data_IF_257879599474
#
_entry.id   IF_257879599474
#
_cell.length_a   1.000
_cell.length_b   1.000
_cell.length_c   1.000
_cell.angle_alpha   90.00
_cell.angle_beta   90.00
_cell.angle_gamma   90.00
#
_symmetry.space_group_name_H-M   'P 1'
#
loop_
_entity.id
_entity.type
_entity.pdbx_description
1 polymer ?
#
# COMPACT_ATOMS: atom_id res chain seq x y z
N UNK A 1 -10.47 47.95 -33.08
CA UNK A 1 -11.22 46.97 -33.48
C UNK A 1 -10.52 45.46 -32.83
N UNK A 2 -10.32 45.18 -31.23
CA UNK A 2 -9.49 44.72 -30.75
C UNK A 2 -10.27 43.97 -29.34
N UNK A 3 -10.25 42.76 -28.84
CA UNK A 3 -10.99 42.46 -27.86
C UNK A 3 -12.26 41.86 -27.84
N UNK A 4 -12.48 40.48 -28.04
CA UNK A 4 -13.40 39.88 -27.90
C UNK A 4 -13.32 38.08 -28.18
N UNK A 5 -11.55 37.61 -28.04
CA UNK A 5 -11.80 36.19 -27.86
C UNK A 5 -10.86 35.69 -27.24
N UNK A 6 -10.99 36.49 -25.54
CA UNK A 6 -10.92 35.72 -24.37
C UNK A 6 -12.10 35.17 -23.37
N UNK A 7 -12.93 34.73 -24.09
CA UNK A 7 -13.90 34.43 -22.81
C UNK A 7 -14.42 32.76 -23.57
N UNK A 8 -13.98 32.45 -24.97
CA UNK A 8 -13.99 31.20 -25.00
C UNK A 8 -13.16 30.28 -24.76
N UNK A 9 -12.51 30.54 -24.35
CA UNK A 9 -11.38 29.36 -23.66
C UNK A 9 -11.33 29.00 -22.81
N UNK A 10 -11.86 29.94 -21.69
CA UNK A 10 -12.01 29.56 -20.53
C UNK A 10 -13.61 28.43 -20.33
N UNK A 11 -14.48 28.71 -21.13
CA UNK A 11 -15.95 27.71 -20.72
C UNK A 11 -15.58 26.53 -21.20
N UNK A 12 -14.05 25.58 -22.02
CA UNK A 12 -14.27 24.36 -22.49
C UNK A 12 -13.02 23.57 -21.58
N UNK A 13 -12.36 24.62 -20.84
CA UNK A 13 -12.14 23.76 -19.74
C UNK A 13 -12.36 22.39 -17.94
N UNK A 14 -13.79 22.94 -18.39
CA UNK A 14 -14.11 22.74 -17.05
C UNK A 14 -14.83 21.92 -17.27
N UNK A 15 -15.15 20.63 -18.84
CA UNK A 15 -15.54 19.63 -19.04
C UNK A 15 -14.69 18.60 -19.39
N UNK A 16 -13.31 19.09 -19.16
CA UNK A 16 -12.68 18.05 -19.53
C UNK A 16 -11.94 17.48 -18.06
N UNK A 17 -11.79 16.11 -18.16
CA UNK A 17 -10.92 15.42 -16.84
C UNK A 17 -9.62 15.92 -16.58
N UNK A 18 -9.78 15.80 -15.12
CA UNK A 18 -8.50 16.69 -14.58
C UNK A 18 -7.03 15.96 -14.40
N UNK A 19 -6.30 15.95 -14.35
CA UNK A 19 -4.58 15.60 -14.53
C UNK A 19 -4.79 14.43 -13.34
N UNK A 20 -5.49 14.66 -12.19
CA UNK A 20 -5.42 14.01 -11.00
C UNK A 20 -6.21 12.96 -11.27
N UNK A 21 -7.47 13.17 -11.94
CA UNK A 21 -8.84 11.57 -12.19
C UNK A 21 -7.85 10.89 -13.61
N UNK A 22 -7.26 11.46 -14.14
CA UNK A 22 -6.84 10.67 -15.52
C UNK A 22 -5.15 9.99 -14.88
N UNK A 23 -4.82 10.24 -14.44
CA UNK A 23 -3.65 9.45 -13.58
C UNK A 23 -4.10 7.87 -12.86
N UNK A 24 -5.48 8.30 -12.11
CA UNK A 24 -6.09 6.70 -11.59
C UNK A 24 -6.67 6.63 -12.42
N UNK A 25 -6.94 6.45 -13.59
CA UNK A 25 -7.86 5.49 -14.58
C UNK A 25 -6.42 5.12 -15.34
N UNK A 26 -5.10 5.67 -15.78
CA UNK A 26 -3.91 5.30 -16.75
C UNK A 26 -3.84 3.84 -16.08
N UNK A 27 -3.58 3.89 -14.57
CA UNK A 27 -3.43 2.41 -13.82
C UNK A 27 -4.11 1.65 -14.03
N UNK A 28 -5.76 1.48 -14.33
CA UNK A 28 -6.29 0.74 -14.34
C UNK A 28 -6.06 0.07 -15.76
N UNK A 29 -6.18 1.24 -16.70
CA UNK A 29 -6.10 0.83 -18.23
C UNK A 29 -4.97 0.31 -18.73
N UNK A 30 -3.66 0.86 -17.99
CA UNK A 30 -2.41 -0.17 -18.45
C UNK A 30 -1.92 -1.50 -17.84
N UNK A 31 -3.21 -2.05 -17.75
CA UNK A 31 -2.90 -3.61 -17.66
C UNK A 31 -3.89 -4.43 -19.22
N UNK A 32 -3.59 -5.74 -18.86
CA UNK A 32 -4.55 -6.38 -19.84
C UNK A 32 -5.75 -6.64 -19.63
N UNK A 33 -6.36 -5.63 -18.53
CA UNK A 33 -7.93 -5.14 -18.50
C UNK A 33 -8.64 -4.58 -20.02
N UNK A 34 -7.46 -3.92 -20.67
CA UNK A 34 -7.93 -3.27 -21.70
C UNK A 34 -8.92 -3.59 -23.04
N UNK A 35 -9.17 -5.16 -23.26
CA UNK A 35 -10.25 -5.40 -23.66
C UNK A 35 -11.75 -5.83 -22.92
N UNK A 36 -11.54 -5.63 -21.91
CA UNK A 36 -12.56 -5.23 -20.70
C UNK A 36 -13.25 -3.84 -20.88
N UNK A 37 -12.53 -2.76 -21.08
CA UNK A 37 -13.66 -1.72 -20.97
C UNK A 37 -14.47 -0.65 -21.99
N UNK A 38 -14.01 -1.40 -23.35
CA UNK A 38 -14.14 -0.52 -24.29
C UNK A 38 -15.22 0.48 -24.29
N UNK A 39 -16.36 0.23 -23.62
CA UNK A 39 -17.87 0.95 -23.50
C UNK A 39 -17.91 1.57 -22.32
N UNK A 40 -16.83 1.99 -21.76
CA UNK A 40 -17.16 3.22 -20.42
C UNK A 40 -16.81 4.30 -21.12
N UNK A 41 -17.54 5.20 -20.49
CA UNK A 41 -17.57 6.63 -21.06
C UNK A 41 -16.35 7.45 -20.50
N UNK A 42 -15.74 6.92 -19.43
CA UNK A 42 -14.64 7.30 -18.89
C UNK A 42 -13.51 7.17 -19.71
N UNK A 43 -13.48 5.91 -20.63
CA UNK A 43 -12.46 6.27 -21.87
C UNK A 43 -12.29 7.34 -22.60
N UNK A 44 -13.57 6.87 -22.92
CA UNK A 44 -13.39 7.77 -23.91
C UNK A 44 -12.94 9.23 -23.44
N UNK A 45 -13.12 10.01 -22.26
CA UNK A 45 -12.68 11.08 -21.62
C UNK A 45 -10.87 11.21 -20.89
N UNK A 46 -10.83 9.97 -20.98
CA UNK A 46 -9.06 9.64 -20.75
C UNK A 46 -8.82 9.65 -21.72
N UNK A 47 -8.87 9.33 -23.00
CA UNK A 47 -8.38 9.45 -24.10
C UNK A 47 -8.52 10.91 -24.94
N UNK A 48 -9.56 11.54 -24.18
CA UNK A 48 -9.50 12.88 -24.88
C UNK A 48 -8.39 13.38 -24.11
N UNK A 49 -8.34 13.46 -23.02
CA UNK A 49 -7.44 14.47 -22.01
C UNK A 49 -6.06 13.76 -22.20
N UNK A 50 -5.46 12.57 -22.80
CA UNK A 50 -3.88 12.27 -23.18
C UNK A 50 -4.06 13.07 -24.67
N UNK A 51 -5.07 13.01 -25.12
CA UNK A 51 -4.70 14.28 -26.64
C UNK A 51 -4.04 15.37 -26.47
N UNK A 52 -4.54 15.57 -25.24
CA UNK A 52 -4.04 17.18 -24.70
C UNK A 52 -2.95 17.48 -23.53
N UNK A 53 -3.00 16.62 -23.03
CA UNK A 53 -1.93 16.36 -21.88
C UNK A 53 -0.15 15.19 -22.07
N UNK A 54 0.54 16.06 -22.54
CA UNK A 54 1.69 15.48 -22.33
C UNK A 54 2.73 14.39 -21.53
N UNK A 55 2.17 15.10 -20.36
CA UNK A 55 2.37 14.61 -18.98
C UNK A 55 1.58 13.42 -18.52
N UNK A 56 0.51 13.44 -18.92
CA UNK A 56 -0.72 11.94 -18.87
C UNK A 56 0.08 10.75 -19.93
N UNK A 57 -0.13 11.57 -21.21
CA UNK A 57 0.46 10.52 -22.37
C UNK A 57 2.09 10.03 -22.00
N UNK A 58 3.14 10.86 -21.92
CA UNK A 58 4.31 10.30 -20.99
C UNK A 58 4.74 9.23 -20.13
N UNK A 59 3.38 9.48 -19.05
CA UNK A 59 3.03 8.58 -17.94
C UNK A 59 2.50 7.42 -18.43
N UNK A 60 1.38 6.60 -19.02
CA UNK A 60 0.90 6.26 -19.76
C UNK A 60 2.25 4.86 -20.97
N UNK A 61 2.64 5.86 -21.68
CA UNK A 61 3.97 5.28 -22.49
C UNK A 61 5.05 4.55 -21.36
N UNK A 62 5.51 5.15 -20.74
CA UNK A 62 6.22 4.59 -19.40
C UNK A 62 5.84 3.38 -19.10
N UNK A 63 4.62 3.26 -18.37
CA UNK A 63 3.38 2.24 -18.00
C UNK A 63 3.65 1.13 -18.66
N UNK A 64 3.18 0.86 -20.26
CA UNK A 64 3.10 0.38 -21.34
C UNK A 64 4.28 -0.08 -21.25
N UNK A 65 5.78 0.55 -21.29
CA UNK A 65 6.91 0.11 -21.35
C UNK A 65 7.39 -1.10 -20.37
N UNK A 66 7.14 -0.49 -18.79
CA UNK A 66 7.48 -1.43 -17.92
C UNK A 66 6.57 -2.64 -18.27
N UNK A 67 5.10 -3.00 -18.16
CA UNK A 67 4.31 -4.13 -18.82
C UNK A 67 5.27 -4.92 -20.25
N UNK A 68 5.43 -4.72 -21.01
CA UNK A 68 6.08 -5.18 -22.07
C UNK A 68 7.29 -5.35 -21.19
N UNK A 69 8.06 -4.80 -20.98
CA UNK A 69 9.67 -5.50 -20.08
C UNK A 69 9.12 -6.54 -19.60
N UNK A 70 8.02 -6.55 -18.16
CA UNK A 70 7.75 -7.65 -17.58
C UNK A 70 7.34 -8.65 -18.30
N UNK A 71 6.42 -8.56 -19.56
CA UNK A 71 5.99 -9.68 -20.33
C UNK A 71 6.55 -10.33 -21.43
N UNK A 72 7.85 -9.73 -21.14
CA UNK A 72 9.12 -10.45 -22.12
C UNK A 72 10.02 -10.95 -21.24
N UNK A 73 9.58 -11.40 -20.13
CA UNK A 73 10.73 -11.97 -19.38
C UNK A 73 9.87 -13.37 -19.14
N UNK A 74 10.67 -14.74 -19.96
CA UNK A 74 10.56 -15.69 -19.50
C UNK A 74 9.34 -16.83 -18.47
N UNK A 75 8.28 -17.05 -19.42
CA UNK A 75 7.55 -17.68 -17.53
C UNK A 75 8.30 -19.35 -17.50
N UNK A 76 9.15 -19.29 -16.06
CA UNK A 76 9.89 -20.57 -15.70
C UNK A 76 8.13 -21.47 -15.65
N UNK A 77 8.07 -22.49 -15.75
CA UNK A 77 7.20 -23.39 -15.35
C UNK A 77 7.58 -23.75 -13.71
N UNK A 78 6.42 -23.61 -12.77
CA UNK A 78 6.70 -23.81 -11.57
C UNK A 78 7.31 -25.68 -11.88
N UNK A 79 8.05 -26.09 -10.59
CA UNK A 79 8.07 -27.57 -10.37
C UNK A 79 7.17 -28.25 -9.95
N UNK A 80 7.08 -29.45 -10.52
CA UNK A 80 5.89 -30.35 -10.27
C UNK A 80 5.50 -30.52 -8.83
N UNK A 81 4.48 -30.49 -8.59
CA UNK A 81 3.51 -30.23 -7.46
C UNK A 81 3.53 -29.39 -6.58
N UNK A 82 3.75 -28.21 -6.62
CA UNK A 82 3.94 -26.62 -6.61
C UNK A 82 2.61 -26.33 -6.23
N UNK A 83 1.87 -26.73 -7.60
CA UNK A 83 0.36 -25.70 -7.28
C UNK A 83 -0.07 -26.71 -6.72
N UNK A 84 -0.02 -27.97 -6.30
CA UNK A 84 -0.96 -29.11 -5.18
C UNK A 84 -0.94 -28.83 -4.14
N UNK A 85 0.65 -28.48 -3.88
CA UNK A 85 1.12 -28.20 -2.33
C UNK A 85 0.67 -26.84 -1.69
N UNK A 86 0.45 -26.01 -2.64
CA UNK A 86 0.02 -24.66 -2.27
C UNK A 86 -1.73 -24.66 -2.09
N UNK A 87 -2.53 -25.28 -2.92
CA UNK A 87 -3.38 -25.80 -2.89
C UNK A 87 -4.27 -26.07 -1.81
N UNK A 88 -3.25 -27.26 -1.01
CA UNK A 88 -3.64 -27.89 -0.06
C UNK A 88 -2.96 -26.87 1.57
N UNK A 89 -2.30 -26.29 1.47
CA UNK A 89 -2.03 -25.29 2.16
C UNK A 89 -3.04 -24.34 2.71
N UNK A 90 -3.59 -23.41 1.42
CA UNK A 90 -5.09 -22.47 1.13
C UNK A 90 -5.96 -23.53 1.49
N UNK A 91 -6.61 -24.65 1.17
CA UNK A 91 -7.57 -25.46 1.71
C UNK A 91 -7.22 -25.55 3.22
N UNK A 92 -6.29 -25.82 3.75
CA UNK A 92 -5.97 -26.29 5.48
C UNK A 92 -5.98 -25.19 5.93
N UNK A 93 -5.87 -23.93 5.52
CA UNK A 93 -5.43 -22.37 6.10
C UNK A 93 -6.98 -22.23 6.47
N UNK A 94 -7.95 -21.64 5.36
CA UNK A 94 -9.12 -21.84 5.36
C UNK A 94 -9.98 -22.88 6.22
N UNK A 95 -9.80 -23.67 6.35
CA UNK A 95 -10.23 -24.97 7.20
C UNK A 95 -9.72 -24.60 8.99
N UNK A 96 -8.69 -24.58 8.89
CA UNK A 96 -8.26 -23.65 10.82
C UNK A 96 -8.78 -22.22 10.65
N UNK A 97 -8.79 -21.70 9.43
CA UNK A 97 -9.93 -20.24 10.02
C UNK A 97 -11.69 -20.21 10.07
N UNK A 98 -11.87 -21.29 10.00
CA UNK A 98 -13.18 -21.83 9.98
C UNK A 98 -13.07 -22.17 11.30
N UNK A 99 -12.83 -23.17 11.38
CA UNK A 99 -12.60 -23.73 13.01
C UNK A 99 -12.16 -22.56 14.28
N UNK A 100 -11.42 -21.82 13.76
CA UNK A 100 -11.41 -20.88 14.83
C UNK A 100 -12.51 -19.61 14.65
N UNK A 101 -13.12 -20.02 13.53
CA UNK A 101 -14.27 -18.80 13.77
C UNK A 101 -15.52 -19.47 14.68
N UNK A 102 -15.61 -20.55 14.38
CA UNK A 102 -16.65 -21.34 15.08
C UNK A 102 -16.83 -21.73 16.55
N UNK A 103 -15.18 -21.91 17.16
CA UNK A 103 -14.91 -22.11 18.10
C UNK A 103 -15.27 -20.18 18.83
N UNK A 104 -14.76 -19.48 18.65
CA UNK A 104 -15.24 -18.01 18.84
C UNK A 104 -16.35 -17.91 19.02
N UNK A 105 -17.49 -18.41 17.81
CA UNK A 105 -18.57 -18.61 18.33
C UNK A 105 -19.76 -19.34 18.88
N UNK A 106 -18.78 -20.58 19.87
CA UNK A 106 -19.46 -21.27 20.37
C UNK A 106 -18.70 -20.33 21.89
N UNK A 107 -18.20 -19.84 22.23
CA UNK A 107 -17.86 -19.47 23.46
C UNK A 107 -16.97 -20.04 24.43
N UNK A 108 -16.14 -20.76 23.49
CA UNK A 108 -14.93 -21.90 24.01
C UNK A 108 -13.51 -20.87 23.89
N UNK A 109 -13.04 -20.14 23.42
CA UNK A 109 -11.61 -19.99 23.12
C UNK A 109 -11.96 -18.63 24.53
N UNK A 110 -12.82 -17.74 25.16
CA UNK A 110 -12.25 -17.01 26.56
C UNK A 110 -12.82 -17.74 27.78
N UNK A 111 -12.16 -19.14 28.09
CA UNK A 111 -12.29 -18.74 29.63
C UNK A 111 -12.14 -17.42 30.46
N UNK A 112 -13.31 -16.22 30.31
CA UNK A 112 -12.83 -15.00 30.76
C UNK A 112 -12.77 -15.41 32.25
N UNK A 113 -11.54 -15.32 33.06
CA UNK A 113 -11.05 -15.48 34.10
C UNK A 113 -12.02 -14.34 35.33
N UNK A 114 -12.72 -14.97 35.85
CA UNK A 114 -13.40 -13.90 37.24
C UNK A 114 -12.85 -12.98 37.78
N UNK A 115 -11.75 -13.00 37.58
CA UNK A 115 -10.95 -11.18 37.59
C UNK A 115 -11.04 -10.65 36.81
N UNK A 116 -11.90 -10.85 35.71
CA UNK A 116 -11.86 -9.35 34.10
C UNK A 116 -12.64 -8.24 34.89
N UNK A 117 -13.30 -8.51 35.72
CA UNK A 117 -14.41 -7.40 36.53
C UNK A 117 -13.22 -6.23 37.04
N UNK A 118 -12.26 -7.03 37.76
CA UNK A 118 -11.09 -6.08 38.50
C UNK A 118 -10.33 -5.42 37.80
N UNK A 119 -10.12 -5.66 36.28
CA UNK A 119 -9.55 -5.02 35.57
C UNK A 119 -9.98 -4.15 34.82
N UNK A 120 -11.77 -4.48 34.18
CA UNK A 120 -12.65 -3.16 34.07
C UNK A 120 -12.27 -2.40 34.69
N UNK A 121 -12.60 -2.71 35.88
CA UNK A 121 -12.79 -1.41 37.07
C UNK A 121 -11.76 -0.78 37.09
N UNK A 122 -10.13 -1.40 37.18
CA UNK A 122 -8.95 -0.56 37.48
C UNK A 122 -8.64 0.32 36.05
N UNK A 123 -9.01 -0.43 34.81
CA UNK A 123 -8.87 0.52 33.60
C UNK A 123 -9.43 1.58 33.93
N UNK A 124 -11.08 1.87 34.14
CA UNK A 124 -12.17 2.70 34.25
C UNK A 124 -11.35 4.25 35.04
N UNK A 125 -10.76 3.79 36.06
CA UNK A 125 -10.39 4.29 37.23
C UNK A 125 -9.00 5.39 36.54
N UNK A 126 -8.42 4.86 35.66
CA UNK A 126 -7.04 5.06 35.01
C UNK A 126 -7.36 5.91 34.07
N UNK A 127 -8.71 5.77 32.81
CA UNK A 127 -9.12 6.71 32.43
C UNK A 127 -9.76 7.72 32.96
N UNK A 128 -10.61 7.62 34.07
CA UNK A 128 -11.18 8.65 34.11
C UNK A 128 -9.89 10.07 35.01
N UNK A 129 -8.91 9.51 35.49
CA UNK A 129 -7.68 10.10 36.04
C UNK A 129 -6.94 10.86 35.02
N UNK A 130 -6.77 10.05 34.26
CA UNK A 130 -6.40 10.63 32.62
C UNK A 130 -7.02 11.60 32.22
N UNK A 131 -8.52 11.64 31.98
CA UNK A 131 -9.55 12.29 31.65
C UNK A 131 -9.29 13.70 32.23
N UNK A 132 -9.42 13.52 33.46
CA UNK A 132 -9.67 14.53 34.54
C UNK A 132 -8.00 15.36 34.91
N UNK A 133 -6.75 14.62 34.17
CA UNK A 133 -5.65 15.66 34.05
C UNK A 133 -6.01 16.55 32.96
N UNK A 134 -6.12 15.94 31.91
CA UNK A 134 -6.49 16.77 30.36
C UNK A 134 -7.61 17.56 30.24
N UNK A 135 -8.45 17.70 31.59
CA UNK A 135 -9.82 18.51 31.45
C UNK A 135 -9.25 19.77 32.34
N UNK A 136 -8.10 19.86 33.56
CA UNK A 136 -7.78 20.67 33.77
C UNK A 136 -7.46 21.61 32.78
N UNK A 137 -7.96 23.24 32.98
CA UNK A 137 -7.22 24.45 32.04
C UNK A 137 -6.00 24.43 32.21
N UNK A 138 -5.26 23.87 30.90
CA UNK A 138 -3.75 24.18 30.73
C UNK A 138 -3.47 25.10 31.23
N UNK A 139 -3.15 26.31 32.23
CA UNK A 139 -2.76 27.28 32.11
C UNK A 139 -1.42 27.59 32.60
N UNK A 140 -0.63 28.06 31.20
CA UNK A 140 0.80 28.40 31.64
C UNK A 140 1.53 27.34 31.44
N UNK A 141 1.86 26.99 30.05
CA UNK A 141 3.52 26.26 29.79
C UNK A 141 3.64 27.53 28.35
N UNK A 142 4.85 28.13 29.20
CA UNK A 142 5.45 29.24 27.67
C UNK A 142 5.67 28.94 26.60
N UNK A 143 5.28 29.89 25.15
CA UNK A 143 5.81 30.02 24.33
C UNK A 143 7.12 29.45 23.88
N UNK A 144 7.25 28.60 23.63
CA UNK A 144 8.41 27.87 22.76
C UNK A 144 8.27 27.89 21.74
N UNK A 145 8.96 29.32 21.01
CA UNK A 145 9.32 29.70 20.12
C UNK A 145 9.47 28.78 18.40
N UNK A 146 8.47 29.56 17.37
CA UNK A 146 8.73 28.23 16.40
C UNK A 146 10.22 28.89 15.32
N UNK A 147 11.39 28.43 16.20
CA UNK A 147 12.86 28.59 14.97
C UNK A 147 13.44 27.44 14.60
N UNK A 148 12.61 26.28 14.75
CA UNK A 148 13.19 24.61 14.08
C UNK A 148 12.75 24.75 12.99
N UNK A 149 13.25 24.33 11.48
CA UNK A 149 13.85 24.25 10.34
C UNK A 149 12.70 23.06 10.18
N UNK A 150 11.77 22.79 8.98
CA UNK A 150 11.50 21.61 8.68
C UNK A 150 12.35 20.33 8.62
N UNK A 151 13.67 20.37 8.06
CA UNK A 151 14.57 19.15 8.32
C UNK A 151 15.19 18.35 9.12
N UNK A 152 14.76 18.93 10.19
CA UNK A 152 14.86 17.87 11.39
C UNK A 152 13.52 16.71 11.87
N UNK A 153 12.24 17.46 11.14
CA UNK A 153 11.06 16.76 11.55
C UNK A 153 11.21 15.36 10.24
N UNK A 154 11.53 15.61 9.27
CA UNK A 154 12.22 14.57 8.29
C UNK A 154 13.03 13.44 8.89
N UNK A 155 14.32 14.04 9.30
CA UNK A 155 15.06 13.27 9.52
C UNK A 155 14.80 12.29 11.20
N UNK A 156 13.89 12.44 11.84
CA UNK A 156 13.01 12.06 13.03
C UNK A 156 12.48 10.89 12.25
N UNK A 157 11.66 11.35 11.55
CA UNK A 157 10.79 10.34 10.95
C UNK A 157 11.31 9.60 10.30
N UNK A 158 12.79 9.34 9.44
CA UNK A 158 13.15 8.59 8.86
C UNK A 158 14.32 7.57 9.46
N UNK A 159 14.64 8.01 10.93
CA UNK A 159 15.39 7.25 11.51
C UNK A 159 14.53 6.47 12.56
N UNK A 160 12.69 7.07 12.82
CA UNK A 160 12.17 6.01 13.63
C UNK A 160 11.94 5.11 12.58
N UNK A 161 11.54 5.33 11.42
CA UNK A 161 10.99 3.92 10.74
C UNK A 161 12.28 3.23 10.44
N UNK A 162 13.37 3.33 10.57
CA UNK A 162 14.84 2.41 10.33
C UNK A 162 14.73 1.64 11.43
N UNK A 163 14.51 1.99 12.62
CA UNK A 163 14.49 1.67 13.85
C UNK A 163 13.30 0.47 13.85
N UNK A 164 12.09 0.91 13.37
CA UNK A 164 11.25 -0.20 13.65
C UNK A 164 11.16 -1.32 12.51
N UNK A 165 12.11 -1.04 11.69
CA UNK A 165 12.39 -1.93 10.11
C UNK A 165 13.10 -2.54 10.79
N UNK A 166 14.50 -2.50 11.58
CA UNK A 166 15.63 -3.29 12.54
C UNK A 166 14.93 -4.27 13.23
N UNK A 167 13.84 -3.69 13.66
CA UNK A 167 12.53 -5.19 14.87
C UNK A 167 11.64 -5.82 14.11
N UNK A 168 11.65 -5.60 12.72
CA UNK A 168 10.70 -6.39 11.99
C UNK A 168 11.08 -8.13 11.58
N UNK A 169 11.74 -9.15 12.23
CA UNK A 169 12.17 -10.57 12.34
C UNK A 169 12.20 -10.93 10.39
N UNK A 170 10.95 -10.39 10.14
CA UNK A 170 10.79 -10.26 8.74
C UNK A 170 11.77 -9.95 7.45
N UNK A 171 12.25 -8.60 8.02
CA UNK A 171 13.07 -7.78 7.31
C UNK A 171 14.24 -8.94 6.44
N UNK A 172 14.65 -9.41 7.70
CA UNK A 172 16.13 -10.01 7.48
C UNK A 172 15.92 -11.43 7.25
N UNK A 173 14.80 -11.81 6.93
CA UNK A 173 14.25 -13.06 5.95
C UNK A 173 14.45 -12.82 4.54
N UNK A 174 13.55 -11.82 4.34
CA UNK A 174 13.79 -11.01 2.63
C UNK A 174 15.24 -10.79 2.11
N UNK A 175 16.05 -10.01 2.82
CA UNK A 175 17.60 -10.21 2.65
C UNK A 175 18.56 -11.53 2.21
N UNK A 176 18.24 -12.16 3.38
CA UNK A 176 19.30 -13.58 3.51
C UNK A 176 18.15 -14.86 2.40
N UNK A 177 16.75 -14.61 2.32
CA UNK A 177 16.72 -15.29 1.36
C UNK A 177 16.97 -14.95 0.09
N UNK A 178 17.68 -13.76 -0.47
CA UNK A 178 18.38 -13.40 -1.77
C UNK A 178 19.53 -13.25 -1.74
N UNK A 179 20.54 -13.42 -0.48
CA UNK A 179 21.89 -14.20 -0.65
C UNK A 179 22.33 -15.31 -0.54
N UNK A 180 21.54 -16.13 -0.32
CA UNK A 180 21.73 -17.56 -0.61
C UNK A 180 21.34 -18.13 -1.87
N UNK A 181 20.68 -17.45 -2.99
CA UNK A 181 20.36 -17.82 -4.41
C UNK A 181 22.07 -18.04 -4.75
N UNK A 182 22.46 -16.89 -4.31
CA UNK A 182 23.95 -16.27 -5.35
C UNK A 182 25.22 -17.27 -5.17
N UNK A 183 25.37 -17.87 -3.95
CA UNK A 183 26.43 -18.53 -3.72
C UNK A 183 25.83 -20.68 -4.53
N UNK A 184 25.03 -20.57 -4.64
CA UNK A 184 24.64 -21.75 -5.12
C UNK A 184 25.06 -21.88 -7.23
N UNK A 185 25.01 -21.11 -7.84
CA UNK A 185 25.28 -20.99 -8.80
C UNK A 185 26.77 -20.58 -9.29
N UNK A 186 27.63 -20.26 -8.08
CA UNK A 186 29.47 -20.25 -8.38
C UNK A 186 29.91 -21.88 -8.03
N UNK A 187 29.12 -22.31 -7.52
CA UNK A 187 29.40 -24.16 -6.95
C UNK A 187 29.16 -25.17 -8.53
N UNK A 188 28.35 -25.00 -8.86
CA UNK A 188 28.55 -25.72 -10.60
C UNK A 188 29.28 -25.30 -11.66
N UNK A 189 29.71 -24.11 -11.53
CA UNK A 189 30.89 -23.79 -13.00
C UNK A 189 32.33 -24.22 -12.45
N UNK A 190 33.05 -24.64 -10.95
CA UNK A 190 34.08 -25.13 -10.71
C UNK A 190 34.19 -26.40 -10.91
N UNK A 191 33.37 -27.78 -11.51
CA UNK A 191 33.01 -28.81 -11.54
C UNK A 191 33.04 -29.39 -12.78
N UNK A 192 33.42 -28.66 -13.53
CA UNK A 192 33.00 -29.52 -14.94
C UNK A 192 34.66 -28.97 -15.93
N UNK A 193 35.58 -30.44 -15.71
CA UNK A 193 36.63 -30.02 -16.66
C UNK A 193 36.72 -30.45 -17.94
#
# INVERSE_FOLDING_TARGET
MEGKDGKEVEEWGEKMMNCRRSKKLIVKYSGSLRDGLKEDKKLAELEEHLSVCSECHRKLVSLERTERLLFAIPLKEPPDGLWDGLKTRIVAEEAASEDRRRKVKDGRILPIPRYSFVAIAASAILLISIGFFFLRPFSSQESISPGTTSDGLSSIYVEQHALRAWRDPLADRARLGWSVQLTIEDTERLASP
#
